data_IF_917227106724
#
_entry.id   IF_917227106724
#
_cell.length_a   1.000
_cell.length_b   1.000
_cell.length_c   1.000
_cell.angle_alpha   90.00
_cell.angle_beta   90.00
_cell.angle_gamma   90.00
#
_symmetry.space_group_name_H-M   'P 1'
#
loop_
_entity.id
_entity.type
_entity.pdbx_description
1 polymer ?
#
# COMPACT_ATOMS: atom_id res chain seq x y z
N UNK A 1 -15.65 -13.37 -4.25
CA UNK A 1 -16.43 -12.46 -3.66
C UNK A 1 -16.04 -11.14 -4.59
N UNK A 2 -17.36 -10.21 -4.60
CA UNK A 2 -17.66 -9.07 -5.52
C UNK A 2 -18.36 -8.23 -4.65
N UNK A 3 -17.42 -7.19 -4.69
CA UNK A 3 -17.96 -5.83 -4.02
C UNK A 3 -17.83 -5.03 -4.85
N UNK A 4 -19.27 -4.30 -5.49
CA UNK A 4 -19.35 -3.05 -6.35
C UNK A 4 -20.32 -2.42 -5.91
N UNK A 5 -19.85 -0.74 -6.00
CA UNK A 5 -20.47 -0.07 -6.77
C UNK A 5 -21.09 0.47 -4.88
N UNK A 6 -20.07 0.10 -3.73
CA UNK A 6 -20.23 0.53 -2.71
C UNK A 6 -19.61 2.19 -2.31
N UNK A 7 -20.47 2.85 -1.29
CA UNK A 7 -20.30 3.46 -0.34
C UNK A 7 -19.70 3.64 0.94
N UNK A 8 -18.47 3.74 1.30
CA UNK A 8 -18.38 3.89 2.67
C UNK A 8 -17.74 4.78 3.39
N UNK A 9 -18.48 5.63 4.41
CA UNK A 9 -18.14 6.83 4.75
C UNK A 9 -17.62 7.22 6.70
N UNK A 10 -16.79 7.02 6.85
CA UNK A 10 -16.61 7.63 7.90
C UNK A 10 -15.69 9.42 8.02
N UNK A 11 -15.38 9.70 9.55
CA UNK A 11 -14.90 10.94 10.00
C UNK A 11 -13.30 10.75 9.61
N UNK A 12 -12.59 11.73 8.65
CA UNK A 12 -10.97 11.54 8.52
C UNK A 12 -10.15 11.19 10.10
N UNK A 13 -10.62 12.06 11.12
CA UNK A 13 -10.43 11.92 12.38
C UNK A 13 -10.59 10.47 13.25
N UNK A 14 -11.71 9.61 12.60
CA UNK A 14 -11.60 8.45 13.66
C UNK A 14 -11.01 7.19 12.97
N UNK A 15 -10.48 6.56 14.39
CA UNK A 15 -9.67 6.04 14.65
C UNK A 15 -10.11 4.45 13.99
N UNK A 16 -9.06 3.84 13.07
CA UNK A 16 -9.00 2.62 12.78
C UNK A 16 -10.39 2.12 11.99
N UNK A 17 -11.41 2.96 11.51
CA UNK A 17 -12.21 2.96 10.25
C UNK A 17 -11.99 2.32 9.06
N UNK A 18 -11.05 1.43 9.05
CA UNK A 18 -11.03 0.45 7.71
C UNK A 18 -11.86 0.62 6.67
N UNK A 19 -12.12 0.97 5.53
CA UNK A 19 -13.23 0.57 4.27
C UNK A 19 -13.60 -0.72 4.17
N UNK A 20 -12.58 -1.50 3.65
CA UNK A 20 -12.71 -2.93 3.16
C UNK A 20 -11.52 -3.80 3.47
N UNK A 21 -11.55 -4.75 4.43
CA UNK A 21 -10.28 -5.18 5.00
C UNK A 21 -10.40 -6.66 4.73
N UNK A 22 -9.03 -7.03 3.57
CA UNK A 22 -9.71 -8.30 2.63
C UNK A 22 -8.37 -9.60 3.70
N UNK A 23 -8.75 -10.72 4.21
CA UNK A 23 -7.66 -11.39 4.58
C UNK A 23 -8.31 -12.70 4.26
N UNK A 24 -6.89 -13.79 4.28
CA UNK A 24 -7.42 -15.16 3.88
C UNK A 24 -8.48 -15.68 2.93
N UNK A 25 -8.41 -14.77 1.73
CA UNK A 25 -9.60 -14.50 1.02
C UNK A 25 -8.49 -14.94 -0.59
N UNK A 26 -9.63 -15.82 -1.35
CA UNK A 26 -8.98 -15.57 -3.29
C UNK A 26 -10.09 -15.57 -3.97
N UNK A 27 -9.92 -14.74 -5.04
CA UNK A 27 -10.96 -14.16 -6.40
C UNK A 27 -11.82 -13.26 -5.50
N UNK A 28 -11.14 -12.13 -4.57
CA UNK A 28 -11.65 -11.22 -4.29
C UNK A 28 -11.94 -9.79 -5.83
N UNK A 29 -12.77 -9.70 -5.91
CA UNK A 29 -13.18 -8.38 -7.00
C UNK A 29 -14.00 -6.88 -5.98
N UNK A 30 -13.22 -5.74 -5.72
CA UNK A 30 -13.84 -4.50 -5.93
C UNK A 30 -13.75 -3.64 -7.02
N UNK A 31 -14.92 -3.00 -7.29
CA UNK A 31 -15.01 -2.43 -7.95
C UNK A 31 -16.11 -0.93 -7.91
N UNK A 32 -16.12 -0.13 -8.50
CA UNK A 32 -16.57 1.34 -8.85
C UNK A 32 -17.11 1.99 -7.54
N UNK A 33 -16.57 2.28 -6.36
CA UNK A 33 -16.13 1.99 -4.91
C UNK A 33 -15.73 3.74 -4.69
N UNK A 34 -16.48 4.07 -3.65
CA UNK A 34 -15.90 5.39 -2.76
C UNK A 34 -16.28 5.23 -1.70
N UNK A 35 -14.95 5.44 -0.83
CA UNK A 35 -14.54 5.00 0.31
C UNK A 35 -13.69 6.04 1.06
N UNK A 36 -14.32 7.22 1.71
CA UNK A 36 -13.92 8.12 2.88
C UNK A 36 -13.85 7.93 4.44
N UNK A 37 -12.51 7.26 4.70
CA UNK A 37 -12.16 7.08 6.47
C UNK A 37 -11.09 7.35 7.44
N UNK A 38 -11.08 7.00 8.30
CA UNK A 38 -10.32 7.89 9.20
C UNK A 38 -8.67 6.65 9.17
N UNK A 39 -8.92 6.08 8.66
CA UNK A 39 -7.63 4.63 8.78
C UNK A 39 -7.86 3.86 6.70
N UNK A 40 -7.35 3.11 6.96
CA UNK A 40 -6.96 2.14 5.00
C UNK A 40 -8.29 2.27 4.69
N UNK A 41 -8.26 3.02 3.24
CA UNK A 41 -9.92 2.79 2.30
C UNK A 41 -9.99 1.02 2.05
N UNK A 42 -8.48 0.65 1.60
CA UNK A 42 -9.25 -0.58 1.47
C UNK A 42 -7.59 -1.25 1.72
N UNK A 43 -7.20 -2.26 2.69
CA UNK A 43 -5.95 -2.90 3.45
C UNK A 43 -6.17 -4.51 3.00
N UNK A 44 -5.06 -5.42 2.59
CA UNK A 44 -5.06 -6.45 2.09
C UNK A 44 -3.69 -7.43 3.07
N UNK A 45 -4.59 -8.21 4.39
CA UNK A 45 -3.95 -9.05 4.74
C UNK A 45 -3.78 -10.09 4.27
N UNK A 46 -2.50 -11.24 5.59
CA UNK A 46 -2.06 -11.95 4.80
C UNK A 46 -3.14 -13.46 4.13
N UNK A 47 -2.35 -14.45 3.51
CA UNK A 47 -3.53 -15.55 2.71
C UNK A 47 -4.12 -15.26 1.71
N UNK A 48 -3.96 -14.10 1.16
CA UNK A 48 -4.84 -13.13 0.21
C UNK A 48 -4.23 -14.16 -1.35
N UNK A 49 -5.44 -14.07 -1.91
CA UNK A 49 -4.82 -14.51 -3.45
C UNK A 49 -5.42 -13.50 -4.94
N UNK A 50 -5.46 -13.52 -5.82
CA UNK A 50 -5.84 -13.14 -7.09
C UNK A 50 -7.18 -12.07 -6.58
N UNK A 51 -6.46 -11.08 -6.28
CA UNK A 51 -7.22 -9.83 -5.71
C UNK A 51 -7.39 -8.94 -6.94
N UNK A 52 -8.70 -8.49 -7.40
CA UNK A 52 -8.81 -7.29 -8.17
C UNK A 52 -9.72 -6.06 -8.12
N UNK A 53 -8.64 -4.99 -8.23
CA UNK A 53 -9.53 -3.65 -7.87
C UNK A 53 -9.79 -2.37 -8.64
N UNK A 54 -10.46 -2.29 -8.84
CA UNK A 54 -10.84 -1.18 -9.79
C UNK A 54 -11.84 0.08 -9.78
N UNK A 55 -11.22 0.72 -10.07
CA UNK A 55 -12.56 2.10 -10.18
C UNK A 55 -12.97 2.66 -8.82
N UNK A 56 -12.21 3.20 -7.76
CA UNK A 56 -12.14 3.29 -6.65
C UNK A 56 -11.44 4.61 -6.47
N UNK A 57 -12.51 5.35 -5.57
CA UNK A 57 -12.12 6.59 -5.39
C UNK A 57 -11.95 6.58 -3.75
N UNK A 58 -10.69 6.74 -3.42
CA UNK A 58 -9.96 6.74 -1.86
C UNK A 58 -9.77 8.04 -1.42
N UNK A 59 -10.36 8.37 -0.29
CA UNK A 59 -10.18 9.75 0.52
C UNK A 59 -11.08 10.39 1.48
N UNK A 60 -10.76 11.27 2.49
CA UNK A 60 -9.33 11.19 2.98
C UNK A 60 -9.42 9.76 4.05
N UNK A 61 -8.34 9.72 4.43
CA UNK A 61 -7.98 8.18 5.31
C UNK A 61 -6.38 7.88 5.16
N UNK A 62 -6.02 6.31 5.59
CA UNK A 62 -4.64 5.74 5.21
C UNK A 62 -4.11 5.65 4.00
N UNK A 63 -5.18 5.81 2.56
CA UNK A 63 -4.55 5.06 1.40
C UNK A 63 -5.24 3.83 0.90
N UNK A 64 -4.35 3.06 0.20
CA UNK A 64 -4.44 1.27 0.38
C UNK A 64 -3.39 0.66 0.87
N UNK A 65 -3.56 -0.08 0.80
CA UNK A 65 -2.44 -0.57 2.49
C UNK A 65 -2.55 -2.63 1.77
N UNK A 66 -1.02 -2.66 1.25
CA UNK A 66 -0.67 -4.22 1.49
C UNK A 66 -0.29 -4.49 3.01
N UNK A 67 -0.87 -5.30 3.87
CA UNK A 67 -0.62 -5.45 5.37
C UNK A 67 -1.70 -4.58 6.22
N UNK A 68 -0.72 -4.60 7.49
CA UNK A 68 0.59 -5.25 8.04
C UNK A 68 0.42 -6.83 7.93
N UNK A 69 2.15 -6.74 7.08
CA UNK A 69 2.24 -8.61 7.14
C UNK A 69 3.40 -8.91 7.99
N UNK A 70 3.52 -10.08 7.90
CA UNK A 70 4.59 -10.73 9.17
C UNK A 70 4.13 -10.24 10.63
N UNK A 71 3.29 -10.20 11.20
CA UNK A 71 2.93 -9.96 12.21
C UNK A 71 2.91 -11.33 12.95
N UNK A 72 2.28 -12.50 12.56
CA UNK A 72 1.73 -13.58 13.13
C UNK A 72 2.56 -14.76 12.64
N UNK A 73 3.04 -16.18 13.53
CA UNK A 73 3.19 -17.30 13.16
C UNK A 73 2.48 -17.50 11.98
N UNK A 74 3.21 -18.40 11.40
CA UNK A 74 2.62 -19.05 9.71
C UNK A 74 1.50 -17.81 9.47
N UNK A 75 1.69 -16.88 9.23
CA UNK A 75 1.10 -16.14 8.19
C UNK A 75 0.97 -16.54 6.31
N UNK A 76 -0.13 -16.74 6.30
CA UNK A 76 0.17 -17.20 4.45
C UNK A 76 0.46 -16.19 3.80
N UNK A 77 1.22 -16.21 2.19
CA UNK A 77 1.63 -15.64 1.45
C UNK A 77 0.34 -14.62 0.76
N UNK A 78 0.77 -13.39 0.15
CA UNK A 78 -0.44 -12.44 -1.06
C UNK A 78 0.41 -12.62 -2.02
N UNK A 79 -0.58 -12.97 -2.79
CA UNK A 79 -0.20 -12.91 -4.15
C UNK A 79 -0.91 -13.00 -5.04
N UNK A 80 -1.05 -12.42 -6.40
CA UNK A 80 -1.67 -11.74 -7.49
C UNK A 80 -3.09 -10.92 -7.03
N UNK A 81 -2.15 -9.44 -7.04
CA UNK A 81 -2.98 -8.42 -6.79
C UNK A 81 -2.76 -7.27 -8.00
N UNK A 82 -3.94 -7.22 -8.28
CA UNK A 82 -3.92 -6.31 -9.28
C UNK A 82 -4.95 -4.98 -9.04
N UNK A 83 -4.53 -3.71 -8.69
CA UNK A 83 -4.90 -2.52 -8.43
C UNK A 83 -5.01 -1.34 -9.80
N UNK A 84 -5.90 -1.00 -10.03
CA UNK A 84 -6.01 -0.66 -11.26
C UNK A 84 -7.14 0.51 -11.21
N UNK A 85 -6.70 1.95 -11.88
CA UNK A 85 -7.84 2.84 -12.37
C UNK A 85 -8.31 3.58 -10.83
N UNK A 86 -7.16 3.63 -9.72
CA UNK A 86 -7.55 4.26 -8.24
C UNK A 86 -7.34 6.00 -8.53
N UNK A 87 -7.84 6.87 -7.64
CA UNK A 87 -7.99 8.14 -7.77
C UNK A 87 -7.93 8.20 -6.30
N UNK A 88 -6.54 8.48 -5.08
CA UNK A 88 -6.43 9.11 -4.02
C UNK A 88 -6.45 10.74 -3.96
N UNK A 89 -7.48 11.09 -3.17
CA UNK A 89 -7.86 13.11 -2.33
C UNK A 89 -7.34 12.91 -0.70
N UNK A 90 -6.22 13.49 -0.88
CA UNK A 90 -6.33 14.16 1.16
C UNK A 90 -5.55 12.91 1.60
N UNK A 91 -5.27 11.68 1.26
CA UNK A 91 -4.53 10.66 2.25
C UNK A 91 -3.79 10.82 2.59
N UNK A 92 -3.75 10.02 4.02
CA UNK A 92 -1.79 10.04 4.46
C UNK A 92 -1.05 9.25 3.22
N UNK A 93 -1.56 8.11 2.76
CA UNK A 93 -0.85 7.44 1.56
C UNK A 93 -1.62 6.93 0.29
N UNK A 94 -0.64 6.83 -0.85
CA UNK A 94 -1.32 6.64 -1.80
C UNK A 94 -1.41 4.70 -1.97
N UNK A 95 -0.31 3.85 -2.67
CA UNK A 95 -0.49 2.65 -2.37
C UNK A 95 0.86 2.89 -1.20
N UNK A 96 0.42 1.67 -0.16
CA UNK A 96 1.44 1.37 0.53
C UNK A 96 1.87 -0.35 0.99
N UNK A 97 2.99 -0.77 0.75
CA UNK A 97 3.23 -2.06 1.54
C UNK A 97 3.88 -2.53 2.64
N UNK A 98 3.24 -2.58 3.72
CA UNK A 98 3.84 -2.76 5.20
C UNK A 98 3.80 -4.45 6.00
N UNK A 99 5.18 -4.12 6.17
CA UNK A 99 5.33 -5.44 6.33
C UNK A 99 6.14 -5.22 8.03
N UNK A 100 6.29 -5.91 9.25
CA UNK A 100 6.62 -5.98 10.26
C UNK A 100 8.33 -6.39 10.26
N UNK A 101 8.98 -5.48 10.99
CA UNK A 101 10.22 -5.86 10.82
C UNK A 101 10.92 -7.12 11.72
N UNK A 102 10.01 -7.67 12.34
CA UNK A 102 10.33 -8.52 13.66
C UNK A 102 9.82 -10.08 13.02
N UNK A 103 9.33 -10.01 11.92
CA UNK A 103 8.58 -11.28 11.50
C UNK A 103 9.07 -12.34 12.12
N UNK A 104 7.95 -13.42 12.89
CA UNK A 104 8.22 -14.62 13.62
C UNK A 104 8.71 -15.63 12.50
N UNK A 105 8.10 -16.02 11.58
CA UNK A 105 7.89 -16.82 10.14
C UNK A 105 8.44 -16.27 8.64
N UNK A 106 8.51 -16.71 7.75
CA UNK A 106 8.83 -16.12 6.80
C UNK A 106 7.61 -16.54 5.94
N UNK A 107 7.28 -15.67 5.00
CA UNK A 107 6.05 -15.43 3.76
C UNK A 107 6.79 -14.43 2.78
N UNK A 108 5.83 -14.59 1.63
CA UNK A 108 5.98 -14.21 0.50
C UNK A 108 4.65 -13.31 0.07
N UNK A 109 5.28 -11.76 -0.24
CA UNK A 109 3.96 -10.86 -1.00
C UNK A 109 4.63 -10.56 -2.21
N UNK A 110 4.13 -11.33 -3.52
CA UNK A 110 4.65 -11.09 -4.43
C UNK A 110 3.64 -11.26 -5.87
N UNK A 111 3.72 -10.57 -7.13
CA UNK A 111 2.90 -10.82 -7.95
C UNK A 111 2.07 -9.66 -7.91
N UNK A 112 2.10 -8.35 -8.28
CA UNK A 112 1.73 -7.23 -7.99
C UNK A 112 1.77 -6.15 -8.73
N UNK A 113 0.71 -5.84 -9.11
CA UNK A 113 0.92 -4.48 -10.41
C UNK A 113 -0.21 -3.23 -9.75
N UNK A 114 0.16 -2.54 -9.83
CA UNK A 114 -0.47 -1.27 -8.98
C UNK A 114 -0.27 -0.02 -10.58
N UNK A 115 -1.88 0.10 -11.06
CA UNK A 115 -1.48 0.94 -12.14
C UNK A 115 -2.71 1.85 -12.24
N UNK A 116 -2.26 2.91 -12.82
CA UNK A 116 -3.25 3.87 -13.79
C UNK A 116 -3.66 4.69 -12.62
N UNK A 117 -2.62 5.00 -11.69
CA UNK A 117 -3.23 5.76 -10.38
C UNK A 117 -3.75 7.61 -10.25
N UNK A 118 -4.14 7.93 -10.18
CA UNK A 118 -4.22 9.35 -10.09
C UNK A 118 -4.55 9.74 -8.19
N UNK A 119 -3.15 10.75 -7.82
CA UNK A 119 -3.06 11.36 -6.75
C UNK A 119 -2.78 12.82 -6.71
N UNK A 120 -4.44 13.30 -5.34
CA UNK A 120 -4.69 14.82 -5.38
C UNK A 120 -4.10 14.80 -4.09
N UNK A 121 -3.38 15.77 -3.84
CA UNK A 121 -2.67 16.04 -1.99
C UNK A 121 -2.28 15.01 -1.50
N UNK A 122 -1.69 13.86 -1.54
CA UNK A 122 -1.64 12.39 -0.78
C UNK A 122 -0.08 12.77 -0.49
N UNK A 123 0.04 12.83 0.85
CA UNK A 123 1.19 12.94 1.83
C UNK A 123 2.51 12.12 1.29
N UNK A 124 2.39 10.96 0.88
CA UNK A 124 3.08 9.85 0.54
C UNK A 124 2.80 8.90 -0.22
N UNK A 125 2.74 8.76 -1.57
CA UNK A 125 2.16 8.28 -2.64
C UNK A 125 2.53 7.02 -3.08
N UNK A 126 3.84 6.79 -3.05
CA UNK A 126 4.53 5.42 -2.79
C UNK A 126 5.37 4.93 -1.69
N UNK A 127 4.78 3.79 -1.12
CA UNK A 127 5.76 3.66 0.09
C UNK A 127 5.86 1.93 0.22
N UNK A 128 7.23 1.27 0.30
CA UNK A 128 7.22 0.07 0.58
C UNK A 128 8.16 0.17 2.23
N UNK A 129 7.33 -0.24 3.03
CA UNK A 129 8.20 -0.60 4.14
C UNK A 129 7.96 -1.73 4.64
N UNK A 130 9.13 -2.04 5.05
CA UNK A 130 9.61 -3.22 6.01
C UNK A 130 10.27 -3.37 7.62
N UNK A 131 10.13 -1.43 7.67
CA UNK A 131 10.56 -1.51 8.78
C UNK A 131 9.18 -0.89 10.08
N UNK A 132 8.24 -1.17 9.43
CA UNK A 132 7.07 -0.84 10.11
C UNK A 132 6.58 -1.75 11.55
N UNK A 133 6.95 -0.60 12.37
CA UNK A 133 6.53 -0.90 13.78
C UNK A 133 5.59 -0.03 14.42
N UNK A 134 4.27 0.17 14.21
CA UNK A 134 3.28 1.56 14.99
C UNK A 134 3.59 1.36 16.33
N UNK A 135 4.52 0.98 17.39
CA UNK A 135 4.35 1.20 18.22
C UNK A 135 5.85 2.03 18.90
N UNK A 136 5.91 2.57 20.17
CA UNK A 136 6.98 3.60 20.26
C UNK A 136 8.55 2.74 20.81
N UNK A 137 8.49 1.27 20.89
CA UNK A 137 9.52 0.23 21.65
C UNK A 137 9.82 -0.45 20.33
N UNK A 138 10.41 0.07 19.15
CA UNK A 138 10.99 -0.89 17.96
C UNK A 138 12.40 -0.17 17.87
N UNK A 139 13.34 -1.64 18.29
CA UNK A 139 14.56 -1.22 18.11
C UNK A 139 15.45 -1.39 17.19
N UNK A 140 14.21 -1.73 16.01
CA UNK A 140 14.90 -1.86 14.66
C UNK A 140 16.20 -2.31 13.92
N UNK A 141 16.27 -3.26 15.47
CA UNK A 141 17.43 -4.21 14.84
C UNK A 141 16.71 -5.33 14.25
N UNK A 142 15.72 -5.74 13.62
CA UNK A 142 15.03 -6.95 13.31
C UNK A 142 15.19 -6.91 11.66
N UNK A 143 14.93 -7.58 10.47
CA UNK A 143 14.58 -7.66 9.67
C UNK A 143 13.35 -8.20 8.90
N UNK A 144 12.61 -8.00 8.31
CA UNK A 144 11.23 -8.40 8.29
C UNK A 144 11.43 -9.72 7.39
N UNK A 145 10.40 -11.21 7.76
CA UNK A 145 11.14 -12.21 7.10
C UNK A 145 10.00 -12.54 6.21
N UNK A 146 9.09 -11.06 5.53
CA UNK A 146 8.34 -11.23 3.96
C UNK A 146 9.19 -10.88 3.21
N UNK A 147 9.30 -11.74 2.33
CA UNK A 147 10.34 -11.59 0.86
C UNK A 147 9.20 -10.56 0.11
N UNK A 148 9.65 -9.48 -0.53
CA UNK A 148 8.86 -8.74 -1.58
C UNK A 148 9.36 -8.83 -2.82
N UNK A 149 8.19 -9.36 -3.61
CA UNK A 149 9.22 -9.49 -5.06
C UNK A 149 7.86 -9.69 -6.34
N UNK A 150 8.27 -9.04 -7.26
CA UNK A 150 7.72 -8.94 -8.45
C UNK A 150 6.57 -7.42 -8.18
N UNK A 151 6.91 -6.72 -8.18
CA UNK A 151 5.93 -5.18 -7.55
C UNK A 151 6.23 -4.28 -8.64
N UNK A 152 5.09 -4.08 -9.37
CA UNK A 152 5.56 -2.66 -10.44
C UNK A 152 4.28 -2.02 -9.78
N UNK A 153 4.68 -0.71 -10.28
CA UNK A 153 4.08 0.72 -9.98
C UNK A 153 4.05 1.47 -11.44
N UNK A 154 2.97 1.49 -11.73
CA UNK A 154 2.55 1.63 -13.53
C UNK A 154 1.81 3.13 -13.85
N UNK A 155 2.32 4.01 -14.76
CA UNK A 155 1.54 5.51 -14.69
C UNK A 155 -0.01 5.76 -13.57
N UNK A 156 1.20 6.48 -12.89
CA UNK A 156 0.88 6.90 -11.33
C UNK A 156 2.08 8.37 -11.41
N UNK A 157 0.55 9.06 -11.36
CA UNK A 157 0.75 10.39 -11.29
C UNK A 157 -0.63 11.56 -10.17
N UNK A 158 0.08 12.56 -10.54
CA UNK A 158 -0.63 13.69 -9.97
C UNK A 158 0.48 14.51 -8.67
N UNK A 159 -0.42 14.34 -7.60
CA UNK A 159 0.52 15.99 -6.61
C UNK A 159 0.71 14.98 -5.05
N UNK A 160 1.87 15.22 -4.36
CA UNK A 160 2.04 15.03 -3.25
C UNK A 160 2.72 16.20 -1.99
N UNK A 161 1.96 16.00 -1.10
CA UNK A 161 2.02 17.08 -0.30
C UNK A 161 3.54 16.70 1.01
N UNK A 162 4.53 15.92 0.70
CA UNK A 162 5.53 15.83 1.56
C UNK A 162 5.77 15.61 0.73
N UNK A 163 7.64 15.99 -0.02
CA UNK A 163 9.11 16.13 -1.00
C UNK A 163 9.45 14.56 -0.94
N UNK A 164 9.14 14.12 -0.02
CA UNK A 164 9.19 12.43 -0.48
C UNK A 164 8.07 11.48 -0.91
N UNK A 165 8.53 11.75 -2.32
CA UNK A 165 6.84 11.12 -2.95
C UNK A 165 6.81 9.55 -3.17
N UNK A 166 8.07 9.16 -3.51
CA UNK A 166 8.24 7.33 -3.59
C UNK A 166 9.40 7.10 -2.60
N UNK A 167 8.83 6.26 -1.44
CA UNK A 167 9.59 5.65 -0.33
C UNK A 167 9.94 4.24 -0.48
N UNK A 168 10.68 3.47 -0.90
CA UNK A 168 11.10 2.17 -1.02
C UNK A 168 12.10 1.44 0.35
N UNK A 169 11.64 1.26 1.28
CA UNK A 169 12.14 1.12 2.27
C UNK A 169 12.28 -0.35 2.80
N UNK A 170 13.58 -1.12 1.96
CA UNK A 170 13.70 -2.42 2.42
C UNK A 170 14.51 -3.04 2.84
N UNK A 171 13.70 -3.94 4.10
CA UNK A 171 15.22 -4.33 5.46
C UNK A 171 15.40 -5.77 4.92
N UNK A 172 15.08 -6.50 3.87
CA UNK A 172 15.82 -7.49 3.38
C UNK A 172 15.85 -6.93 1.65
N UNK A 173 16.19 -7.31 0.44
CA UNK A 173 16.35 -7.25 -0.73
C UNK A 173 14.63 -6.87 -1.37
N UNK A 174 14.22 -6.07 -1.60
CA UNK A 174 13.13 -6.74 -2.71
C UNK A 174 13.88 -6.38 -3.95
N UNK A 175 12.72 -7.93 -4.57
CA UNK A 175 13.31 -8.36 -6.01
C UNK A 175 12.14 -7.46 -6.76
N UNK A 176 12.56 -7.41 -8.71
CA UNK A 176 12.06 -7.29 -9.18
C UNK A 176 10.96 -6.04 -8.56
N UNK A 177 11.60 -5.17 -8.21
CA UNK A 177 10.34 -3.52 -7.80
C UNK A 177 10.60 -3.22 -9.18
N UNK A 178 9.36 -2.50 -9.67
CA UNK A 178 9.48 -1.78 -11.00
C UNK A 178 8.72 -0.51 -10.93
N UNK A 179 9.18 0.63 -10.70
CA UNK A 179 8.67 2.19 -10.93
C UNK A 179 8.55 2.39 -12.60
N UNK A 180 7.27 2.50 -13.38
CA UNK A 180 7.13 3.01 -14.63
C UNK A 180 6.37 3.89 -15.09
N UNK A 181 6.58 4.67 -15.37
CA UNK A 181 6.06 6.47 -15.60
C UNK A 181 4.99 7.03 -14.82
N UNK A 182 5.91 6.72 -13.05
CA UNK A 182 5.50 7.60 -12.22
C UNK A 182 5.91 9.35 -12.62
N UNK A 183 4.82 10.47 -12.75
CA UNK A 183 4.92 11.74 -12.15
C UNK A 183 4.41 12.30 -11.49
N UNK A 184 5.20 12.61 -10.01
CA UNK A 184 4.47 13.19 -9.01
C UNK A 184 5.49 14.65 -8.85
N UNK A 185 4.48 15.46 -8.33
CA UNK A 185 4.99 16.86 -8.06
C UNK A 185 4.44 16.95 -6.39
N UNK A 186 5.35 17.44 -5.62
CA UNK A 186 5.24 17.74 -4.51
C UNK A 186 4.68 19.58 -4.76
N UNK A 187 3.99 19.49 -4.49
CA UNK A 187 2.65 21.21 -3.88
C UNK A 187 3.63 21.88 -3.06
N UNK A 188 4.76 21.70 -2.29
CA UNK A 188 5.12 23.08 -1.69
C UNK A 188 6.66 23.44 -2.75
N UNK A 189 7.40 24.07 -2.01
CA UNK A 189 8.46 24.53 -2.95
C UNK A 189 9.57 23.61 -3.20
N UNK A 190 10.31 23.23 -3.92
CA UNK A 190 10.91 22.33 -4.92
C UNK A 190 10.69 21.71 -5.78
N UNK A 191 11.26 20.34 -5.69
CA UNK A 191 10.64 19.43 -6.50
C UNK A 191 10.10 17.73 -5.47
N UNK A 192 9.60 17.01 -6.23
CA UNK A 192 9.40 15.80 -6.07
C UNK A 192 10.67 14.75 -5.34
N UNK A 193 11.05 13.76 -4.59
CA UNK A 193 12.23 13.15 -4.20
C UNK A 193 11.85 11.46 -4.45
N UNK A 194 12.84 10.56 -4.10
CA UNK A 194 12.52 9.67 -3.97
C UNK A 194 13.89 8.87 -3.01
N UNK A 195 13.42 7.91 -2.34
CA UNK A 195 14.05 7.25 -1.43
C UNK A 195 14.37 5.91 -1.41
N UNK A 196 15.29 5.20 -1.29
CA UNK A 196 15.17 3.98 -2.00
C UNK A 196 16.45 3.49 -0.93
N UNK A 197 16.21 2.05 -0.27
CA UNK A 197 16.86 1.22 0.38
C UNK A 197 16.65 -0.26 0.16
N UNK A 198 17.60 -0.65 -0.21
CA UNK A 198 17.69 -2.26 -0.83
C UNK A 198 16.69 -3.14 -1.49
N UNK A 199 16.02 -1.60 -2.52
CA UNK A 199 14.75 -2.09 -3.64
C UNK A 199 15.79 -2.52 -4.96
N UNK A 200 15.29 -3.65 -5.45
CA UNK A 200 16.30 -4.05 -7.04
C UNK A 200 15.13 -4.51 -7.85
N UNK A 201 15.58 -3.92 -9.09
CA UNK A 201 14.66 -3.53 -10.10
C UNK A 201 14.95 -4.70 -10.90
#
# INVERSE_FOLDING_TARGET
MKLINIQINAPENSPNTDGIHIERSTGVVISDTRISTGDDCISIGQGSDNIDIARVHCGPGHGMSIGSLGRYVDEGDVTRVHVRNMTFVGTMNGVRIKTWENSPTKSLAAHMLFENMVMKDVQNPIIIDQKYCPYYDCEHKHVSGVTLKDITFKNIKGTSSMPVAVLLRCGVPCQGVVLQDVDLKYMGEGGSSSKCENAMA
#
